data_IF_829671143207
#
_entry.id   IF_829671143207
#
_cell.length_a   1.000
_cell.length_b   1.000
_cell.length_c   1.000
_cell.angle_alpha   90.00
_cell.angle_beta   90.00
_cell.angle_gamma   90.00
#
_symmetry.space_group_name_H-M   'P 1'
#
loop_
_entity.id
_entity.type
_entity.pdbx_description
1 polymer ?
#
# COMPACT_ATOMS: atom_id res chain seq x y z
N UNK A 1 17.38 -19.15 32.60
CA UNK A 1 16.79 -19.14 31.24
C UNK A 1 16.10 -20.89 31.45
N UNK A 2 15.19 -20.92 30.47
CA UNK A 2 14.28 -22.31 30.48
C UNK A 2 14.80 -23.26 28.89
N UNK A 3 14.15 -24.07 29.34
CA UNK A 3 15.18 -24.71 27.98
C UNK A 3 14.13 -24.57 26.89
N UNK A 4 13.86 -24.16 26.25
CA UNK A 4 12.68 -23.24 25.07
C UNK A 4 13.44 -22.05 24.76
N UNK A 5 14.24 -21.31 25.87
CA UNK A 5 15.04 -19.96 25.00
C UNK A 5 16.84 -20.74 24.84
N UNK A 6 17.18 -21.97 25.70
CA UNK A 6 18.26 -22.78 25.60
C UNK A 6 18.23 -23.37 23.79
N UNK A 7 16.99 -23.94 23.32
CA UNK A 7 17.48 -24.39 22.25
C UNK A 7 17.08 -23.39 21.03
N UNK A 8 16.78 -22.23 21.23
CA UNK A 8 16.54 -21.11 20.55
C UNK A 8 17.95 -20.35 20.45
N UNK A 9 18.40 -20.11 21.30
CA UNK A 9 20.12 -20.14 21.34
C UNK A 9 21.12 -20.75 20.58
N UNK A 10 20.63 -22.13 20.26
CA UNK A 10 21.72 -23.18 20.42
C UNK A 10 21.51 -23.22 18.92
N UNK A 11 20.12 -23.34 18.38
CA UNK A 11 19.59 -22.85 16.87
C UNK A 11 20.47 -21.95 16.33
N UNK A 12 20.46 -20.41 16.75
CA UNK A 12 21.30 -19.83 15.89
C UNK A 12 22.99 -19.84 16.16
N UNK A 13 23.52 -20.50 17.15
CA UNK A 13 25.12 -20.85 17.53
C UNK A 13 25.18 -21.91 17.04
N UNK A 14 24.86 -22.71 16.30
CA UNK A 14 24.96 -23.96 15.64
C UNK A 14 25.64 -23.94 14.06
N UNK A 15 25.79 -22.87 13.56
CA UNK A 15 26.49 -22.81 12.95
C UNK A 15 28.25 -22.45 13.21
N UNK A 16 28.30 -22.20 14.29
CA UNK A 16 29.78 -22.03 14.47
C UNK A 16 30.32 -23.16 14.96
N UNK A 17 31.19 -23.71 13.99
CA UNK A 17 32.16 -24.22 14.08
C UNK A 17 33.56 -24.33 15.00
N UNK A 18 33.57 -24.13 15.83
CA UNK A 18 34.68 -23.88 16.87
C UNK A 18 34.72 -23.63 18.55
N UNK A 19 35.94 -23.53 19.09
CA UNK A 19 35.72 -23.15 20.42
C UNK A 19 35.46 -21.94 20.95
N UNK A 20 34.24 -20.97 20.53
CA UNK A 20 33.73 -20.27 20.93
C UNK A 20 33.17 -19.81 21.99
N UNK A 21 33.21 -19.00 22.92
CA UNK A 21 33.07 -19.18 24.11
C UNK A 21 31.54 -18.81 24.11
N UNK A 22 30.96 -19.79 24.91
CA UNK A 22 29.31 -19.72 24.35
C UNK A 22 28.93 -18.80 25.74
N UNK A 23 27.64 -18.35 25.63
CA UNK A 23 27.35 -17.13 26.24
C UNK A 23 27.00 -17.57 28.21
N UNK A 24 27.62 -16.89 28.92
CA UNK A 24 27.71 -17.13 30.26
C UNK A 24 26.54 -18.14 30.56
N UNK A 25 25.54 -17.35 30.62
CA UNK A 25 23.80 -18.00 30.88
C UNK A 25 23.42 -19.24 30.10
N UNK A 26 23.94 -19.49 29.03
CA UNK A 26 24.20 -20.54 28.22
C UNK A 26 24.74 -21.63 28.51
N UNK A 27 26.21 -21.95 28.83
CA UNK A 27 26.64 -22.41 29.49
C UNK A 27 26.50 -22.70 31.05
N UNK A 28 25.92 -21.96 31.91
CA UNK A 28 25.64 -22.60 33.33
C UNK A 28 24.46 -22.99 33.02
N UNK A 29 23.57 -22.66 32.50
CA UNK A 29 21.83 -24.19 31.93
C UNK A 29 22.57 -25.26 31.56
N UNK A 30 23.90 -25.00 30.50
CA UNK A 30 23.96 -26.73 30.58
C UNK A 30 24.74 -27.50 30.95
N UNK A 31 25.30 -26.62 31.96
CA UNK A 31 25.82 -27.35 33.17
C UNK A 31 24.59 -28.35 33.97
N UNK A 32 23.43 -27.70 33.94
CA UNK A 32 22.43 -28.25 35.18
C UNK A 32 21.63 -29.28 33.87
N UNK A 33 21.78 -29.05 33.02
CA UNK A 33 19.82 -29.38 31.80
C UNK A 33 21.03 -30.95 30.85
N UNK A 34 20.75 -31.93 31.26
CA UNK A 34 21.66 -33.00 30.23
C UNK A 34 20.77 -32.96 28.69
N UNK A 35 19.77 -32.74 28.87
CA UNK A 35 18.67 -32.72 27.83
C UNK A 35 19.75 -31.96 26.62
N UNK A 36 20.04 -30.36 26.74
CA UNK A 36 19.94 -29.54 25.74
C UNK A 36 21.16 -29.42 25.96
N UNK A 37 22.30 -30.41 26.66
CA UNK A 37 23.42 -30.64 26.24
C UNK A 37 23.84 -31.81 25.10
N UNK A 38 23.23 -33.02 24.94
CA UNK A 38 22.66 -34.03 23.92
C UNK A 38 22.59 -33.39 22.71
N UNK A 39 21.77 -32.25 22.87
CA UNK A 39 21.20 -31.60 21.56
C UNK A 39 21.99 -30.23 21.20
N UNK A 40 23.03 -29.79 21.75
CA UNK A 40 24.07 -29.23 21.51
C UNK A 40 25.45 -30.29 20.73
N UNK A 41 26.05 -31.22 21.68
CA UNK A 41 26.97 -32.20 21.03
C UNK A 41 25.93 -32.93 19.74
N UNK A 42 24.89 -33.15 19.84
CA UNK A 42 24.65 -33.80 18.10
C UNK A 42 24.37 -32.67 17.13
N UNK A 43 24.08 -31.92 17.63
CA UNK A 43 24.19 -30.43 16.66
C UNK A 43 25.58 -30.65 15.68
N UNK A 44 26.44 -30.21 16.73
CA UNK A 44 28.49 -30.11 16.63
C UNK A 44 29.00 -31.32 16.13
N UNK A 45 28.02 -32.41 16.32
CA UNK A 45 28.34 -33.84 15.21
C UNK A 45 27.95 -33.66 13.62
N UNK A 46 26.75 -33.43 13.80
CA UNK A 46 26.31 -32.90 12.41
C UNK A 46 27.35 -32.00 11.98
N UNK A 47 27.24 -30.66 12.42
CA UNK A 47 28.66 -29.65 11.62
C UNK A 47 29.68 -30.16 11.58
N UNK A 48 29.92 -31.20 12.30
CA UNK A 48 31.91 -31.63 11.94
C UNK A 48 31.39 -32.53 11.00
N UNK A 49 30.59 -33.40 10.86
CA UNK A 49 30.38 -33.93 9.10
C UNK A 49 29.94 -33.38 8.17
N UNK A 50 29.41 -32.39 8.23
CA UNK A 50 29.37 -30.97 7.13
C UNK A 50 30.55 -30.89 6.71
N UNK A 51 31.53 -30.17 7.97
CA UNK A 51 32.71 -29.56 7.64
C UNK A 51 33.77 -30.83 6.95
N UNK A 52 33.59 -31.87 7.09
CA UNK A 52 34.12 -32.61 6.50
C UNK A 52 34.09 -33.12 4.98
N UNK A 53 32.87 -32.89 4.70
CA UNK A 53 32.28 -33.03 3.76
C UNK A 53 32.54 -32.64 2.06
N UNK A 54 33.27 -33.33 1.09
CA UNK A 54 33.98 -33.40 0.12
C UNK A 54 33.57 -32.09 -0.13
N UNK A 55 34.18 -30.78 -0.35
CA UNK A 55 33.90 -29.46 -1.17
C UNK A 55 33.94 -30.16 -3.13
N UNK A 56 32.84 -30.59 -3.51
CA UNK A 56 33.20 -30.84 -4.48
C UNK A 56 32.94 -29.54 -5.52
N UNK A 57 34.31 -29.46 -6.08
CA UNK A 57 34.29 -28.20 -6.95
C UNK A 57 33.39 -27.98 -7.89
N UNK A 58 32.89 -26.69 -7.24
CA UNK A 58 31.94 -26.41 -8.80
C UNK A 58 32.10 -26.07 -10.03
N UNK A 59 31.64 -26.81 -11.13
CA UNK A 59 31.72 -26.89 -12.23
C UNK A 59 31.98 -25.01 -12.79
N UNK A 60 33.54 -24.72 -13.34
CA UNK A 60 33.41 -23.04 -13.40
C UNK A 60 32.42 -22.29 -14.23
N UNK A 61 31.54 -23.25 -15.05
CA UNK A 61 30.36 -22.61 -15.71
C UNK A 61 28.81 -23.08 -14.84
N UNK A 62 28.95 -23.59 -14.23
CA UNK A 62 28.15 -23.47 -13.24
C UNK A 62 27.92 -22.29 -12.36
N UNK A 63 29.39 -21.64 -11.53
CA UNK A 63 29.68 -20.87 -11.05
C UNK A 63 29.36 -19.51 -11.94
N UNK A 64 30.03 -19.57 -13.11
CA UNK A 64 29.78 -18.59 -14.21
C UNK A 64 28.27 -18.52 -14.66
N UNK A 65 27.31 -19.35 -14.90
CA UNK A 65 25.81 -19.27 -15.23
C UNK A 65 25.29 -18.51 -13.76
N UNK A 66 25.39 -19.19 -12.36
CA UNK A 66 24.74 -18.23 -11.43
C UNK A 66 25.30 -17.41 -11.06
N UNK A 67 26.68 -16.91 -11.48
CA UNK A 67 27.28 -15.34 -11.44
C UNK A 67 26.23 -14.18 -12.52
N UNK A 68 26.36 -15.06 -13.50
CA UNK A 68 25.82 -14.56 -14.89
C UNK A 68 23.90 -13.88 -14.68
N UNK A 69 23.44 -14.74 -14.53
CA UNK A 69 22.08 -14.90 -14.08
C UNK A 69 22.16 -13.98 -12.68
N UNK A 70 22.50 -14.07 -11.47
CA UNK A 70 22.64 -12.92 -10.32
C UNK A 70 22.70 -11.62 -10.73
N UNK A 71 23.99 -11.86 -11.61
CA UNK A 71 24.17 -10.25 -12.42
C UNK A 71 23.02 -9.82 -13.13
N UNK A 72 22.62 -10.72 -14.00
CA UNK A 72 20.88 -10.22 -14.75
C UNK A 72 20.20 -9.84 -13.97
N UNK A 73 19.67 -10.71 -13.26
CA UNK A 73 18.66 -10.08 -11.87
C UNK A 73 18.79 -8.83 -11.16
N UNK A 74 19.69 -8.58 -10.63
CA UNK A 74 20.76 -7.47 -10.57
C UNK A 74 20.80 -6.57 -11.63
N UNK A 75 20.93 -6.52 -12.24
CA UNK A 75 20.61 -5.19 -13.57
C UNK A 75 19.51 -5.38 -14.00
N UNK A 76 18.27 -6.07 -13.64
CA UNK A 76 16.97 -5.76 -14.14
C UNK A 76 16.22 -5.49 -13.08
N UNK A 77 16.45 -5.14 -11.94
CA UNK A 77 16.67 -4.21 -10.67
C UNK A 77 16.89 -2.59 -11.24
N UNK A 78 16.12 -2.41 -12.52
CA UNK A 78 15.94 -1.39 -13.07
C UNK A 78 15.63 -0.31 -11.95
N UNK A 79 15.83 1.09 -11.96
CA UNK A 79 15.56 1.57 -10.60
C UNK A 79 14.45 1.33 -10.16
N UNK A 80 13.87 1.07 -9.20
CA UNK A 80 12.24 0.65 -8.71
C UNK A 80 11.84 2.58 -8.30
N UNK A 81 12.48 3.68 -8.28
CA UNK A 81 11.96 4.69 -8.66
C UNK A 81 11.46 5.32 -10.09
N UNK A 82 12.51 5.29 -11.03
CA UNK A 82 11.96 5.73 -12.68
C UNK A 82 10.81 4.86 -13.08
N UNK A 83 10.51 3.53 -12.26
CA UNK A 83 9.43 2.91 -13.34
C UNK A 83 8.01 4.03 -12.25
N UNK A 84 8.29 3.96 -11.16
CA UNK A 84 7.36 4.29 -10.12
C UNK A 84 7.04 6.04 -10.46
N UNK A 85 7.86 6.23 -10.84
CA UNK A 85 7.52 7.82 -11.38
C UNK A 85 7.04 7.72 -12.54
N UNK A 86 7.24 6.92 -13.63
CA UNK A 86 6.82 6.78 -14.72
C UNK A 86 5.09 6.48 -14.56
N UNK A 87 4.90 5.48 -14.47
CA UNK A 87 3.30 5.31 -13.95
C UNK A 87 2.73 5.94 -12.87
N UNK A 88 3.49 7.01 -12.05
CA UNK A 88 2.89 8.05 -11.35
C UNK A 88 2.40 9.65 -12.35
N UNK A 89 3.69 9.59 -13.22
CA UNK A 89 3.55 10.38 -14.54
C UNK A 89 2.43 10.49 -15.51
N UNK A 90 1.89 9.16 -15.60
CA UNK A 90 1.11 8.93 -16.40
C UNK A 90 -0.51 8.45 -16.10
N UNK A 91 -0.59 8.32 -14.80
CA UNK A 91 -1.83 8.50 -13.86
C UNK A 91 -1.81 10.21 -13.57
N UNK A 92 -1.13 10.82 -13.24
CA UNK A 92 -1.47 12.26 -12.92
C UNK A 92 -1.98 13.07 -14.38
N UNK A 93 -1.35 12.20 -15.13
CA UNK A 93 -1.52 12.99 -17.08
C UNK A 93 -2.97 12.62 -17.32
N UNK A 94 -3.17 11.32 -16.95
CA UNK A 94 -4.71 11.01 -17.43
C UNK A 94 -6.15 11.39 -16.31
N UNK A 95 -5.48 11.82 -15.01
CA UNK A 95 -6.26 12.49 -14.14
C UNK A 95 -6.13 13.68 -14.47
N UNK A 96 -5.45 14.59 -14.79
CA UNK A 96 -5.47 16.02 -15.57
C UNK A 96 -6.22 16.09 -17.02
N UNK A 97 -6.19 14.87 -17.48
CA UNK A 97 -6.90 14.91 -18.47
C UNK A 97 -8.32 15.03 -18.99
N UNK A 98 -9.10 13.89 -17.87
CA UNK A 98 -10.18 13.77 -17.18
C UNK A 98 -10.77 15.00 -16.80
N UNK A 99 -10.04 15.75 -15.88
CA UNK A 99 -11.13 16.86 -15.44
C UNK A 99 -10.35 18.29 -16.29
N UNK A 100 -9.55 18.72 -17.04
CA UNK A 100 -9.64 19.42 -18.12
C UNK A 100 -10.82 19.27 -19.15
N UNK A 101 -10.92 17.77 -20.03
CA UNK A 101 -12.28 17.69 -20.63
C UNK A 101 -13.89 18.16 -19.92
N UNK A 102 -14.04 18.43 -18.74
CA UNK A 102 -14.90 18.67 -18.71
C UNK A 102 -15.41 20.37 -17.41
N UNK A 103 -14.15 20.92 -17.22
CA UNK A 103 -13.59 21.64 -16.26
C UNK A 103 -12.58 23.24 -17.32
N UNK A 104 -13.24 24.04 -17.36
CA UNK A 104 -12.45 25.41 -17.94
C UNK A 104 -11.49 25.81 -16.71
N UNK A 105 -10.64 25.53 -17.38
CA UNK A 105 -8.90 25.78 -16.06
C UNK A 105 -8.80 27.11 -16.62
N UNK A 106 -9.15 28.03 -17.19
CA UNK A 106 -8.98 29.45 -17.66
C UNK A 106 -9.00 30.24 -16.49
N UNK A 107 -9.31 29.72 -15.32
CA UNK A 107 -8.76 30.73 -14.08
C UNK A 107 -8.01 30.09 -13.18
N UNK A 108 -7.59 29.22 -13.71
CA UNK A 108 -6.55 28.36 -12.17
C UNK A 108 -5.02 28.69 -13.16
N UNK A 109 -3.73 29.55 -12.25
CA UNK A 109 -2.37 29.80 -12.74
C UNK A 109 -1.92 28.50 -12.88
N UNK A 110 -0.99 28.81 -14.27
CA UNK A 110 -0.52 27.95 -14.78
C UNK A 110 1.02 27.01 -13.61
N UNK A 111 1.46 27.82 -12.73
CA UNK A 111 1.70 27.04 -11.79
C UNK A 111 0.76 26.45 -10.60
N UNK A 112 0.19 26.65 -10.22
CA UNK A 112 -0.94 26.53 -9.72
C UNK A 112 -1.18 24.30 -10.48
N UNK A 113 -1.71 24.70 -11.41
CA UNK A 113 -1.55 23.03 -12.02
C UNK A 113 -0.34 22.24 -12.28
N UNK A 114 1.11 22.74 -12.67
CA UNK A 114 2.27 22.26 -11.86
C UNK A 114 2.84 21.80 -10.44
N UNK A 115 2.23 22.98 -9.58
CA UNK A 115 2.22 22.15 -8.36
C UNK A 115 0.97 21.20 -8.28
N UNK A 116 0.22 21.25 -8.52
CA UNK A 116 -0.98 19.90 -8.23
C UNK A 116 -0.40 18.86 -9.03
N UNK A 117 0.19 18.99 -10.55
CA UNK A 117 0.18 17.45 -11.23
C UNK A 117 1.93 17.09 -10.45
N UNK A 118 2.54 17.68 -10.07
CA UNK A 118 3.80 17.54 -9.21
C UNK A 118 3.46 16.65 -7.82
N UNK A 119 2.59 16.74 -7.11
CA UNK A 119 1.84 16.32 -6.00
C UNK A 119 1.30 15.22 -6.15
N UNK A 120 0.49 14.60 -7.15
CA UNK A 120 -0.01 13.75 -7.91
C UNK A 120 0.69 13.02 -8.03
N UNK A 121 2.27 13.28 -9.24
CA UNK A 121 3.64 12.51 -9.02
C UNK A 121 3.97 11.63 -8.32
N UNK A 122 3.88 12.73 -7.28
CA UNK A 122 4.73 11.81 -5.98
C UNK A 122 4.17 10.83 -5.42
N UNK A 123 2.50 11.55 -5.27
CA UNK A 123 1.49 10.57 -4.79
C UNK A 123 1.83 8.96 -5.40
N UNK A 124 1.27 9.30 -6.38
CA UNK A 124 1.17 8.04 -7.23
C UNK A 124 2.37 7.27 -7.06
N UNK A 125 3.68 8.09 -7.39
CA UNK A 125 4.82 7.62 -6.80
C UNK A 125 5.09 6.61 -6.04
N UNK A 126 4.71 7.67 -5.15
CA UNK A 126 5.05 6.65 -3.43
C UNK A 126 4.07 5.83 -3.64
N UNK A 127 2.72 5.15 -3.74
CA UNK A 127 1.77 4.34 -3.97
C UNK A 127 2.68 3.13 -4.39
N UNK A 128 3.27 3.76 -6.11
CA UNK A 128 4.07 2.51 -6.74
C UNK A 128 5.13 1.75 -6.25
N UNK A 129 5.90 3.16 -5.35
CA UNK A 129 7.22 2.93 -4.94
C UNK A 129 6.97 1.64 -3.34
N UNK A 130 6.08 2.20 -2.84
CA UNK A 130 5.73 0.98 -1.90
C UNK A 130 5.11 -0.32 -2.15
N UNK A 131 4.41 -0.60 -3.25
CA UNK A 131 4.01 -1.52 -3.86
C UNK A 131 5.17 -2.29 -4.29
N UNK A 132 6.42 -1.68 -4.64
CA UNK A 132 7.45 -2.83 -5.09
C UNK A 132 8.46 -3.07 -3.97
N UNK A 133 8.35 -2.16 -2.80
CA UNK A 133 9.23 -2.59 -1.69
C UNK A 133 8.50 -3.10 -1.09
N UNK A 134 7.43 -3.50 -1.14
CA UNK A 134 7.19 -4.83 0.41
C UNK A 134 7.13 -6.14 -0.27
N UNK A 135 8.43 -6.57 -0.55
CA UNK A 135 9.00 -7.62 -1.16
C UNK A 135 8.59 -8.70 -0.40
N UNK A 136 8.35 -8.75 0.74
CA UNK A 136 8.25 -10.06 1.86
C UNK A 136 6.98 -10.04 2.26
N UNK A 137 6.00 -9.01 2.09
CA UNK A 137 4.64 -8.97 2.01
C UNK A 137 4.00 -9.15 0.79
N UNK A 138 4.42 -9.39 -0.17
CA UNK A 138 3.99 -9.10 -1.59
C UNK A 138 3.20 -9.39 -2.05
N UNK A 139 2.10 -10.62 -1.71
CA UNK A 139 0.68 -10.85 -1.77
C UNK A 139 -0.11 -9.73 -1.64
N UNK A 140 -0.80 -9.46 0.08
CA UNK A 140 -1.25 -9.03 0.72
C UNK A 140 -1.37 -7.39 -0.16
N UNK A 141 0.41 -6.36 0.04
CA UNK A 141 0.14 -5.47 -0.57
C UNK A 141 -0.26 -4.84 -2.26
N UNK A 142 0.27 -6.28 -3.32
CA UNK A 142 -0.49 -6.19 -4.24
C UNK A 142 -1.87 -6.06 -4.39
N UNK A 143 -2.88 -7.05 -3.66
CA UNK A 143 -3.64 -6.96 -3.84
C UNK A 143 -4.31 -5.58 -3.49
N UNK A 144 -3.90 -5.09 -1.97
CA UNK A 144 -4.75 -3.46 -2.15
C UNK A 144 -4.51 -2.43 -2.67
N UNK A 145 -3.03 -2.36 -3.56
CA UNK A 145 -2.82 -1.52 -4.57
C UNK A 145 -4.06 -2.14 -6.04
N UNK A 146 -4.28 -3.40 -6.32
CA UNK A 146 -4.57 -3.81 -7.27
C UNK A 146 -6.33 -3.09 -6.83
N UNK A 147 -7.17 -3.63 -5.78
CA UNK A 147 -8.26 -2.70 -5.68
C UNK A 147 -8.45 -0.99 -5.29
N UNK A 148 -7.21 -0.42 -4.75
CA UNK A 148 -7.23 1.08 -5.11
C UNK A 148 -6.83 1.82 -6.48
N UNK A 149 -6.10 1.10 -7.46
CA UNK A 149 -6.12 1.19 -8.77
C UNK A 149 -7.61 1.10 -9.75
N UNK A 150 -8.31 -0.10 -8.83
CA UNK A 150 -9.67 -0.61 -9.55
C UNK A 150 -10.26 0.83 -9.14
N UNK A 151 -10.60 1.16 -8.23
CA UNK A 151 -11.56 1.98 -7.35
C UNK A 151 -10.94 3.41 -8.24
N UNK A 152 -10.11 3.56 -8.68
CA UNK A 152 -9.49 5.12 -8.90
C UNK A 152 -10.15 5.04 -10.39
N UNK A 153 -9.98 3.71 -10.96
CA UNK A 153 -10.32 3.43 -12.56
C UNK A 153 -12.00 3.87 -12.70
N UNK A 154 -12.20 3.82 -11.86
CA UNK A 154 -13.74 3.56 -11.35
C UNK A 154 -14.74 4.65 -10.55
N UNK A 155 -13.82 5.33 -10.11
CA UNK A 155 -14.12 6.74 -9.69
C UNK A 155 -13.43 7.91 -10.86
N UNK A 156 -12.77 7.55 -11.94
CA UNK A 156 -12.38 8.42 -12.58
C UNK A 156 -13.72 7.93 -13.74
N UNK A 157 -13.81 6.84 -14.30
CA UNK A 157 -15.27 6.71 -14.72
C UNK A 157 -16.71 7.02 -14.84
N UNK A 158 -16.74 7.10 -13.44
CA UNK A 158 -18.07 7.49 -12.94
C UNK A 158 -18.11 9.50 -12.72
N UNK A 159 -16.33 9.60 -12.70
CA UNK A 159 -16.57 11.17 -12.89
C UNK A 159 -16.37 11.69 -14.09
N UNK A 160 -16.17 11.05 -15.12
CA UNK A 160 -16.34 11.32 -16.32
C UNK A 160 -18.06 11.00 -17.22
N UNK A 161 -18.46 10.71 -16.39
CA UNK A 161 -20.52 10.21 -16.72
C UNK A 161 -21.03 10.75 -16.12
N UNK A 162 -20.67 11.15 -14.69
CA UNK A 162 -21.47 11.89 -13.71
C UNK A 162 -21.23 13.48 -13.99
N UNK A 163 -22.19 14.01 -14.65
CA UNK A 163 -22.60 15.58 -14.27
C UNK A 163 -22.12 16.19 -13.15
N UNK A 164 -21.52 15.81 -13.12
CA UNK A 164 -20.52 16.51 -11.89
C UNK A 164 -20.58 18.60 -11.61
N UNK A 165 -20.78 19.11 -13.39
CA UNK A 165 -20.65 20.22 -13.74
C UNK A 165 -21.91 21.14 -12.96
N UNK A 166 -23.26 20.44 -13.17
CA UNK A 166 -24.00 20.68 -12.54
C UNK A 166 -24.24 21.00 -10.90
N UNK A 167 -23.85 20.43 -10.35
CA UNK A 167 -23.47 20.57 -8.79
C UNK A 167 -22.49 22.06 -8.86
N UNK A 168 -21.09 22.11 -9.19
CA UNK A 168 -20.16 22.98 -9.03
C UNK A 168 -20.84 24.35 -9.58
N UNK A 169 -21.64 24.09 -10.78
CA UNK A 169 -22.52 25.71 -10.86
C UNK A 169 -23.12 25.70 -10.14
N UNK A 170 -24.03 24.86 -9.63
CA UNK A 170 -25.31 25.04 -8.32
C UNK A 170 -24.49 25.61 -7.20
N UNK A 171 -23.35 25.40 -6.96
CA UNK A 171 -22.42 25.87 -5.38
C UNK A 171 -22.10 27.25 -5.90
N UNK A 172 -21.43 27.76 -7.04
CA UNK A 172 -20.67 29.08 -7.45
C UNK A 172 -22.07 29.86 -7.38
N UNK A 173 -23.21 29.77 -7.76
CA UNK A 173 -23.98 30.77 -7.52
C UNK A 173 -24.90 31.28 -6.32
N UNK A 174 -24.55 29.96 -5.59
CA UNK A 174 -25.81 30.00 -3.96
C UNK A 174 -24.63 30.39 -2.82
N UNK A 175 -23.29 31.03 -3.44
CA UNK A 175 -22.37 30.96 -2.25
C UNK A 175 -22.54 32.41 -1.55
N UNK A 176 -23.16 32.90 -1.75
CA UNK A 176 -23.01 34.62 -1.39
C UNK A 176 -24.25 34.89 -0.34
N UNK A 177 -25.40 34.13 -0.65
CA UNK A 177 -26.97 34.48 -0.40
C UNK A 177 -27.43 33.65 0.89
N UNK A 178 -26.76 32.53 0.85
CA UNK A 178 -27.28 31.53 2.16
C UNK A 178 -27.18 31.86 3.41
N UNK A 179 -28.46 31.54 4.52
CA UNK A 179 -27.90 31.17 5.81
C UNK A 179 -27.53 30.65 6.29
N UNK A 180 -27.10 30.64 7.43
CA UNK A 180 -26.07 29.46 7.95
C UNK A 180 -26.68 28.27 8.49
N UNK A 181 -27.83 27.93 8.63
CA UNK A 181 -28.60 26.59 8.49
C UNK A 181 -28.51 25.47 7.04
N UNK A 182 -28.65 26.45 5.77
CA UNK A 182 -28.80 25.81 5.10
C UNK A 182 -27.05 25.73 4.14
N UNK A 183 -26.11 26.14 5.08
CA UNK A 183 -24.86 25.95 4.75
C UNK A 183 -24.57 24.30 5.42
N UNK A 184 -24.99 23.83 6.80
CA UNK A 184 -25.05 22.79 7.51
C UNK A 184 -25.81 21.30 6.62
N UNK A 185 -27.21 22.07 5.92
CA UNK A 185 -27.62 20.91 5.15
C UNK A 185 -26.97 20.49 3.75
N UNK A 186 -26.31 21.54 3.03
CA UNK A 186 -25.58 21.73 2.22
C UNK A 186 -24.15 20.41 2.57
N UNK A 187 -23.36 20.85 3.35
CA UNK A 187 -22.29 20.43 3.69
C UNK A 187 -22.48 18.88 4.07
N UNK A 188 -23.86 18.04 4.93
CA UNK A 188 -24.27 17.33 5.06
C UNK A 188 -24.68 16.18 4.01
N UNK A 189 -25.58 17.09 3.05
CA UNK A 189 -25.23 16.64 1.71
C UNK A 189 -24.26 16.15 0.61
N UNK A 190 -23.32 17.17 1.12
CA UNK A 190 -21.97 16.48 0.24
C UNK A 190 -20.72 16.02 0.50
N UNK A 191 -21.53 15.88 2.10
CA UNK A 191 -20.43 14.30 2.69
C UNK A 191 -21.26 13.20 2.25
N UNK A 192 -22.52 12.82 2.94
CA UNK A 192 -23.22 11.77 1.72
C UNK A 192 -23.16 11.46 0.39
N UNK A 193 -22.78 12.17 -0.25
CA UNK A 193 -22.60 12.55 -1.70
C UNK A 193 -20.90 11.80 -1.60
N UNK A 194 -20.12 12.44 -1.38
CA UNK A 194 -19.04 12.06 -0.57
C UNK A 194 -18.74 10.81 -0.35
N UNK A 195 -19.49 10.37 0.12
CA UNK A 195 -18.88 9.15 1.22
C UNK A 195 -19.58 8.34 0.24
N UNK A 196 -20.60 7.94 -0.41
CA UNK A 196 -21.23 7.29 -1.21
C UNK A 196 -20.44 7.02 -2.43
N UNK A 197 -20.35 8.03 -2.66
CA UNK A 197 -19.20 8.56 -4.34
C UNK A 197 -17.98 7.69 -4.55
N UNK A 198 -17.60 7.70 -3.03
CA UNK A 198 -16.07 7.26 -3.14
C UNK A 198 -16.43 6.01 -2.41
N UNK A 199 -17.39 5.37 -1.41
CA UNK A 199 -17.49 4.36 -0.98
C UNK A 199 -17.98 2.70 -1.69
N UNK A 200 -18.74 3.35 -2.91
CA UNK A 200 -19.11 2.43 -3.94
C UNK A 200 -18.30 1.91 -4.50
N UNK A 201 -17.27 2.24 -5.30
CA UNK A 201 -16.03 1.92 -5.92
C UNK A 201 -15.25 1.26 -5.13
N UNK A 202 -14.91 1.69 -3.72
CA UNK A 202 -14.14 0.88 -2.80
C UNK A 202 -14.73 -0.46 -2.66
N UNK A 203 -16.20 -0.70 -2.29
CA UNK A 203 -16.58 -1.61 -2.06
C UNK A 203 -16.39 -2.89 -2.87
N UNK A 204 -16.64 -2.24 -4.56
CA UNK A 204 -16.93 -3.00 -5.58
C UNK A 204 -15.30 -3.94 -6.05
N UNK A 205 -14.40 -2.60 -5.88
CA UNK A 205 -12.69 -3.06 -5.73
C UNK A 205 -12.02 -4.11 -5.12
N UNK A 206 -12.46 -3.95 -3.52
CA UNK A 206 -11.90 -4.67 -2.90
C UNK A 206 -12.66 -6.15 -2.38
N UNK A 207 -14.20 -5.97 -2.85
CA UNK A 207 -14.81 -7.41 -3.27
C UNK A 207 -14.30 -8.50 -4.32
N UNK A 208 -14.29 -7.21 -5.96
CA UNK A 208 -13.73 -8.32 -6.72
C UNK A 208 -12.15 -8.02 -6.47
N UNK A 209 -11.45 -7.67 -5.98
CA UNK A 209 -10.11 -8.11 -6.04
C UNK A 209 -9.84 -9.46 -5.13
N UNK A 210 -9.51 -10.35 -6.24
CA UNK A 210 -8.91 -11.71 -5.69
C UNK A 210 -7.54 -11.77 -4.77
N UNK A 211 -7.74 -12.78 -3.80
CA UNK A 211 -6.35 -12.46 -2.52
C UNK A 211 -6.28 -13.20 -1.47
N UNK A 212 -5.63 -13.11 -0.74
CA UNK A 212 -5.82 -14.18 0.85
C UNK A 212 -6.12 -13.06 1.61
N UNK A 213 -7.52 -13.54 2.64
CA UNK A 213 -8.12 -13.04 3.24
C UNK A 213 -7.21 -13.00 4.42
N UNK A 214 -6.71 -12.08 5.31
CA UNK A 214 -5.80 -11.65 6.28
C UNK A 214 -7.24 -11.77 7.54
N UNK A 215 -6.72 -12.56 8.73
CA UNK A 215 -7.80 -12.46 9.65
C UNK A 215 -8.15 -11.18 10.38
N UNK A 216 -7.34 -9.81 9.79
CA UNK A 216 -7.59 -8.76 9.88
C UNK A 216 -8.08 -8.13 9.02
N UNK A 217 -9.70 -7.82 8.04
CA UNK A 217 -10.16 -7.36 6.94
C UNK A 217 -10.50 -5.87 7.45
N UNK A 218 -10.84 -5.91 8.47
CA UNK A 218 -10.90 -4.36 8.97
C UNK A 218 -9.58 -3.16 8.91
N UNK A 219 -8.22 -3.75 8.77
CA UNK A 219 -6.73 -3.29 8.56
C UNK A 219 -7.00 -3.55 7.25
N UNK A 220 -7.24 -4.13 6.40
CA UNK A 220 -6.83 -3.85 5.09
C UNK A 220 -7.71 -3.25 4.01
N UNK A 221 -9.36 -3.21 4.75
CA UNK A 221 -9.91 -1.86 4.39
C UNK A 221 -9.70 -0.28 5.14
N UNK A 222 -9.10 -0.46 5.95
CA UNK A 222 -8.68 1.02 6.28
C UNK A 222 -7.49 1.50 5.29
N UNK A 223 -6.23 0.66 5.18
CA UNK A 223 -5.56 1.33 4.36
C UNK A 223 -5.68 1.44 3.31
N UNK A 224 -6.79 0.31 2.54
CA UNK A 224 -7.02 0.65 1.14
C UNK A 224 -7.99 1.84 0.59
N UNK A 225 -8.50 2.11 1.66
CA UNK A 225 -9.65 3.15 1.82
C UNK A 225 -8.86 4.06 1.86
N UNK A 226 -8.10 4.58 3.11
CA UNK A 226 -7.05 5.78 2.97
C UNK A 226 -6.12 6.05 1.90
N UNK A 227 -5.37 4.79 1.65
CA UNK A 227 -4.72 5.17 0.70
C UNK A 227 -5.38 5.62 -1.02
N UNK A 228 -6.93 4.69 -1.34
CA UNK A 228 -7.82 5.53 -1.97
C UNK A 228 -7.97 6.88 -1.85
N UNK A 229 -8.85 7.60 -0.76
CA UNK A 229 -8.51 9.18 -0.41
C UNK A 229 -7.87 9.83 -0.67
N UNK A 230 -6.50 9.51 -0.26
CA UNK A 230 -5.33 10.03 -0.43
C UNK A 230 -5.22 10.48 -2.05
N UNK A 231 -5.09 9.55 -2.80
CA UNK A 231 -5.06 9.12 -4.71
C UNK A 231 -6.14 10.25 -4.88
N UNK A 232 -7.37 10.67 -4.87
CA UNK A 232 -8.95 11.16 -4.88
C UNK A 232 -8.50 12.61 -4.51
N UNK A 233 -7.35 12.96 -3.28
CA UNK A 233 -7.61 14.49 -2.92
C UNK A 233 -7.06 15.94 -3.46
N UNK A 234 -6.30 15.54 -4.60
CA UNK A 234 -5.81 16.53 -5.34
C UNK A 234 -7.34 17.02 -6.23
N UNK A 235 -7.67 15.71 -6.73
CA UNK A 235 -8.48 16.12 -7.42
C UNK A 235 -9.86 16.32 -7.08
N UNK A 236 -10.40 16.05 -5.82
CA UNK A 236 -11.22 17.02 -4.90
C UNK A 236 -10.91 18.35 -4.92
N UNK A 237 -9.94 18.85 -4.51
CA UNK A 237 -9.48 19.95 -4.12
C UNK A 237 -9.16 20.95 -5.46
N UNK A 238 -8.59 20.29 -6.75
CA UNK A 238 -8.78 21.31 -7.49
C UNK A 238 -10.47 21.38 -8.25
N UNK A 239 -11.39 19.79 -8.33
CA UNK A 239 -12.59 20.30 -8.99
C UNK A 239 -13.51 21.46 -7.53
N UNK A 240 -13.14 21.36 -6.28
CA UNK A 240 -13.86 22.19 -5.52
C UNK A 240 -13.19 23.40 -4.92
N UNK A 241 -11.98 23.64 -5.53
CA UNK A 241 -10.81 25.53 -5.69
C UNK A 241 -12.16 26.41 -5.58
N UNK A 242 -13.28 26.17 -6.17
CA UNK A 242 -14.22 27.76 -5.57
C UNK A 242 -15.70 27.28 -4.72
N UNK A 243 -14.95 25.93 -4.14
CA UNK A 243 -16.18 26.01 -2.84
C UNK A 243 -16.01 26.62 -1.66
N UNK A 244 -16.90 26.58 -1.03
CA UNK A 244 -16.65 27.16 0.67
C UNK A 244 -15.89 26.13 1.43
N UNK A 245 -14.99 26.37 2.31
CA UNK A 245 -14.04 25.53 3.16
C UNK A 245 -14.96 24.39 3.90
N UNK A 246 -15.97 24.89 4.24
CA UNK A 246 -17.25 23.55 4.93
C UNK A 246 -17.44 22.76 3.89
N UNK A 247 -18.23 22.86 2.66
CA UNK A 247 -18.17 21.75 1.54
C UNK A 247 -17.34 21.17 1.18
N UNK A 248 -16.24 21.61 1.09
CA UNK A 248 -14.93 20.92 0.54
C UNK A 248 -14.38 19.99 1.56
N UNK A 249 -14.66 20.32 3.30
CA UNK A 249 -14.02 19.74 4.20
C UNK A 249 -15.34 18.46 4.22
N UNK A 250 -16.45 19.10 4.03
CA UNK A 250 -18.04 17.81 4.22
C UNK A 250 -17.60 16.79 3.36
N UNK A 251 -17.73 17.12 1.88
CA UNK A 251 -16.97 15.99 0.58
C UNK A 251 -15.87 15.46 1.18
N UNK A 252 -14.90 16.46 1.68
CA UNK A 252 -13.77 15.23 2.06
C UNK A 252 -13.78 14.24 2.85
N UNK A 253 -14.45 14.47 3.97
CA UNK A 253 -14.29 13.71 5.11
C UNK A 253 -15.36 12.89 4.54
N UNK A 254 -16.83 12.51 3.61
CA UNK A 254 -17.24 12.05 3.53
C UNK A 254 -16.64 11.04 2.72
N UNK A 255 -16.08 11.36 1.22
CA UNK A 255 -15.15 10.46 0.69
C UNK A 255 -14.11 9.63 1.11
N UNK A 256 -13.51 10.29 2.51
CA UNK A 256 -12.38 8.99 3.57
C UNK A 256 -13.38 8.14 4.17
N UNK A 257 -14.08 8.52 4.84
CA UNK A 257 -15.05 7.72 5.93
C UNK A 257 -15.86 6.83 4.88
N UNK A 258 -16.44 7.18 3.43
CA UNK A 258 -17.03 6.34 2.89
C UNK A 258 -15.76 5.35 1.96
N UNK A 259 -14.72 5.68 1.79
CA UNK A 259 -13.75 4.74 1.25
C UNK A 259 -13.00 4.00 2.23
N UNK A 260 -12.99 4.20 3.15
CA UNK A 260 -12.93 3.24 4.22
C UNK A 260 -13.70 2.21 5.00
N UNK A 261 -14.75 2.66 4.74
CA UNK A 261 -16.20 1.90 5.42
C UNK A 261 -16.57 1.15 3.91
N UNK A 262 -16.52 1.51 2.74
CA UNK A 262 -16.49 0.87 1.82
C UNK A 262 -15.43 -0.71 1.84
N UNK A 263 -14.02 -0.26 1.56
CA UNK A 263 -13.06 -1.67 1.81
C UNK A 263 -13.51 -1.92 2.78
N UNK A 264 -13.90 -1.91 4.15
CA UNK A 264 -14.06 -2.45 4.72
C UNK A 264 -14.93 -3.52 4.60
N UNK A 265 -16.24 -3.33 3.71
CA UNK A 265 -17.49 -4.03 3.44
C UNK A 265 -16.84 -4.78 2.49
N UNK A 266 -16.55 -3.73 1.45
CA UNK A 266 -15.92 -5.07 0.27
C UNK A 266 -15.24 -6.13 1.15
N UNK A 267 -14.15 -6.44 1.47
CA UNK A 267 -13.28 -7.21 2.09
C UNK A 267 -13.92 -7.99 2.89
N UNK A 268 -14.58 -7.67 3.90
CA UNK A 268 -15.78 -8.52 4.91
C UNK A 268 -16.90 -9.31 4.19
N UNK A 269 -17.29 -8.67 2.73
CA UNK A 269 -18.64 -9.53 2.42
C UNK A 269 -18.00 -10.29 1.43
N UNK A 270 -16.63 -10.40 0.68
CA UNK A 270 -15.62 -11.26 0.58
C UNK A 270 -15.22 -12.05 1.18
N UNK A 271 -14.93 -11.79 2.68
CA UNK A 271 -14.98 -12.90 3.59
C UNK A 271 -15.97 -13.81 4.40
N UNK A 272 -16.96 -13.25 3.86
CA UNK A 272 -18.26 -13.96 4.56
C UNK A 272 -18.74 -15.16 3.41
N UNK A 273 -18.50 -14.86 1.83
CA UNK A 273 -19.27 -15.35 1.15
C UNK A 273 -18.02 -16.47 0.12
N UNK A 274 -16.52 -16.31 0.20
CA UNK A 274 -15.78 -17.25 -0.04
C UNK A 274 -15.08 -17.89 0.73
#
# INVERSE_FOLDING_TARGET
MTCAQAHERLAELAPLSGDEALPQDLARHLQSCERCREHLYASRQMWDELAHWPEQEMPAELVRTVATRARAEAKTADSPLAIALVFGLVAALASAFVISSRVSLDHVPPLGLVGVGAVWTVLYSGLFFLFRLAREHQRAVFFLTRAVLVAGGMFLLLSYLSPVPASITFCSRYYVTQPLLDRISIAATYFLFGGVYAGLPMAIAAYLTPGPLRENTAMQGTLAGGMFALLLTPGIIMQCAPFAFGVLIGWFTGALLGSVLGGMLGFWLRARIA
#
